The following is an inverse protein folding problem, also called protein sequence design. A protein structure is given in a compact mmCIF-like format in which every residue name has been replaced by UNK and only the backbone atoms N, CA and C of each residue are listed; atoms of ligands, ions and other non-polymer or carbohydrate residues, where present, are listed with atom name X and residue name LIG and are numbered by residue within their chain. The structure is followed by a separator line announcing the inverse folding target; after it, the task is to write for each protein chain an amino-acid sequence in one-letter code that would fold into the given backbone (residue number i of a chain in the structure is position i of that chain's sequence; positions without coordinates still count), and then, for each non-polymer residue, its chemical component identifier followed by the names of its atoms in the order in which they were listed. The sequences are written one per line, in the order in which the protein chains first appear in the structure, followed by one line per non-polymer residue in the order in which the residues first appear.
data_IF_058518409220
#
_entry.id   IF_058518409220
#
_cell.length_a   1.000
_cell.length_b   1.000
_cell.length_c   1.000
_cell.angle_alpha   90.00
_cell.angle_beta   90.00
_cell.angle_gamma   90.00
#
_symmetry.space_group_name_H-M   'P 1'
#
loop_
_entity.id
_entity.type
_entity.pdbx_description
1 polymer ?
#
# COMPACT_ATOMS: atom_id res chain seq x y z
N UNK A 1 -15.02 -2.72 3.22
CA UNK A 1 -13.81 -2.08 3.34
C UNK A 1 -13.33 -2.18 4.52
N UNK A 2 -11.84 -3.14 4.39
CA UNK A 2 -10.90 -3.33 5.47
C UNK A 2 -10.63 -2.14 6.10
N UNK A 3 -11.04 -1.46 6.95
CA UNK A 3 -10.44 -0.85 7.53
C UNK A 3 -9.35 -0.75 8.75
N UNK A 4 -8.95 -1.98 8.93
CA UNK A 4 -7.80 -2.29 10.48
C UNK A 4 -6.63 -2.51 8.77
N UNK A 5 -6.51 -2.87 7.99
CA UNK A 5 -5.46 -2.77 7.07
C UNK A 5 -4.78 -1.89 6.09
N UNK A 6 -6.38 -1.05 6.37
CA UNK A 6 -5.73 0.72 5.63
C UNK A 6 -4.99 1.91 6.69
N UNK A 7 -5.45 1.47 7.99
CA UNK A 7 -5.13 1.90 9.23
C UNK A 7 -3.21 1.45 9.37
N UNK A 8 -3.40 0.00 9.08
CA UNK A 8 -1.70 -0.95 9.21
C UNK A 8 -0.81 0.11 8.60
N UNK A 9 -1.53 0.00 6.97
CA UNK A 9 -0.50 0.35 5.89
C UNK A 9 -0.06 2.14 6.09
N UNK A 10 -1.22 2.31 7.13
CA UNK A 10 -0.67 4.05 7.04
C UNK A 10 0.20 4.83 8.17
N UNK A 11 0.16 3.32 9.23
CA UNK A 11 1.52 3.48 10.28
C UNK A 11 2.77 3.02 9.76
N UNK A 12 2.80 2.06 8.61
CA UNK A 12 4.00 1.11 8.49
C UNK A 12 4.63 2.89 7.29
N UNK A 13 3.82 3.53 6.77
CA UNK A 13 4.01 4.29 5.81
C UNK A 13 4.93 5.70 6.46
N UNK A 14 4.04 5.54 7.81
CA UNK A 14 3.87 6.67 8.80
C UNK A 14 5.64 6.44 9.68
N UNK A 15 5.65 5.27 9.69
CA UNK A 15 7.03 4.92 10.84
C UNK A 15 8.21 4.91 9.65
N UNK A 16 8.20 4.67 8.33
CA UNK A 16 9.08 4.73 7.21
C UNK A 16 9.69 6.15 7.17
N UNK A 17 8.30 7.05 6.84
CA UNK A 17 8.85 8.49 6.90
C UNK A 17 9.80 9.21 7.88
N UNK A 18 9.04 8.47 8.87
CA UNK A 18 9.83 9.47 9.82
C UNK A 18 11.16 8.77 10.40
N UNK A 19 11.46 7.38 10.20
CA UNK A 19 12.87 6.83 10.28
C UNK A 19 13.78 7.67 8.96
N UNK A 20 13.04 7.63 7.93
CA UNK A 20 13.57 8.95 6.92
C UNK A 20 14.10 10.09 7.40
N UNK A 21 13.28 10.72 7.46
CA UNK A 21 13.10 12.16 8.14
C UNK A 21 14.08 12.39 9.19
N UNK A 22 13.96 11.31 10.09
CA UNK A 22 15.22 11.06 11.34
C UNK A 22 16.57 11.19 10.80
N UNK A 23 16.95 10.18 9.80
CA UNK A 23 18.09 9.62 9.62
C UNK A 23 18.80 11.43 8.85
N UNK A 24 17.89 11.81 8.03
CA UNK A 24 18.45 12.49 7.17
C UNK A 24 18.15 13.67 7.64
N UNK A 25 17.97 14.31 8.92
CA UNK A 25 17.92 15.59 9.88
C UNK A 25 19.41 14.95 11.13
N UNK A 26 20.15 13.48 10.90
CA UNK A 26 20.70 13.31 11.64
C UNK A 26 20.25 12.86 13.30
N UNK A 27 19.44 12.78 13.58
CA UNK A 27 18.80 12.06 15.17
C UNK A 27 18.61 10.54 15.20
N UNK A 28 19.78 10.59 15.90
CA UNK A 28 20.04 9.15 16.39
C UNK A 28 19.00 8.30 17.13
N UNK A 29 17.99 7.53 16.48
CA UNK A 29 16.99 6.03 17.13
C UNK A 29 17.39 4.93 17.40
N UNK A 30 17.54 5.06 18.32
CA UNK A 30 18.23 3.39 19.17
C UNK A 30 16.86 2.44 18.67
N UNK A 31 15.15 2.83 18.58
CA UNK A 31 14.55 1.81 18.39
C UNK A 31 13.29 2.59 18.25
N UNK A 32 12.72 2.17 16.56
CA UNK A 32 11.55 2.39 16.12
C UNK A 32 10.74 0.92 15.86
N UNK A 33 9.49 1.18 16.07
CA UNK A 33 8.49 -0.15 15.54
C UNK A 33 7.22 -0.02 15.45
N UNK A 34 6.06 -0.57 14.97
CA UNK A 34 5.37 -0.57 15.33
C UNK A 34 4.79 -1.56 16.58
N UNK A 35 3.67 -1.60 17.24
CA UNK A 35 3.46 -2.00 17.87
C UNK A 35 2.09 -2.10 18.14
N UNK A 36 1.30 -2.82 17.62
CA UNK A 36 -0.28 -2.68 17.79
C UNK A 36 -0.50 -1.69 16.46
N UNK A 37 -1.56 -0.88 17.13
CA UNK A 37 -2.08 0.12 16.51
C UNK A 37 -0.91 1.75 17.34
N UNK A 38 0.12 1.34 17.66
CA UNK A 38 0.86 2.48 18.00
C UNK A 38 2.26 2.34 17.22
N UNK A 39 3.05 3.69 16.75
CA UNK A 39 4.42 3.65 16.60
C UNK A 39 5.01 4.42 17.85
N UNK A 40 6.12 3.28 18.17
CA UNK A 40 6.85 3.76 19.48
C UNK A 40 8.14 4.32 18.78
N UNK A 41 9.00 4.94 18.96
CA UNK A 41 10.08 5.53 19.12
C UNK A 41 10.76 5.74 20.20
N UNK A 42 12.56 5.13 20.39
CA UNK A 42 13.20 5.49 21.21
C UNK A 42 14.52 6.21 20.94
N UNK A 43 15.06 7.33 21.52
CA UNK A 43 15.86 7.70 20.91
C UNK A 43 17.20 7.93 21.96
N UNK A 44 18.71 7.91 21.51
CA UNK A 44 20.11 7.58 22.13
C UNK A 44 20.01 8.70 23.51
N UNK A 45 19.17 9.71 23.30
CA UNK A 45 19.57 11.33 23.46
C UNK A 45 18.90 11.97 23.93
N UNK A 46 18.66 12.52 25.29
CA UNK A 46 17.76 14.22 25.24
C UNK A 46 17.96 14.64 24.60
N UNK A 47 19.11 15.24 23.94
CA UNK A 47 19.01 16.21 22.60
C UNK A 47 18.07 15.38 21.55
N UNK A 48 18.35 14.62 21.08
CA UNK A 48 17.80 13.65 20.04
C UNK A 48 16.10 13.67 20.17
N UNK A 49 15.68 13.09 21.29
CA UNK A 49 14.40 13.12 21.50
C UNK A 49 14.00 14.27 21.51
N UNK A 50 14.92 15.76 22.24
CA UNK A 50 13.97 17.02 21.78
C UNK A 50 13.86 16.97 20.59
N UNK A 51 14.79 16.81 20.03
CA UNK A 51 14.40 16.99 18.33
C UNK A 51 13.35 17.03 17.90
N UNK A 52 13.24 15.42 18.04
CA UNK A 52 12.57 14.68 17.59
C UNK A 52 10.49 15.09 17.86
N UNK A 53 10.31 15.43 19.28
CA UNK A 53 9.23 15.88 19.57
C UNK A 53 8.58 16.82 19.02
N UNK A 54 9.90 18.05 18.73
CA UNK A 54 9.72 19.38 17.78
C UNK A 54 8.92 18.82 16.37
N UNK A 55 9.77 17.95 15.74
CA UNK A 55 9.29 17.27 14.26
C UNK A 55 7.85 16.95 14.61
N UNK A 56 7.76 15.73 15.50
CA UNK A 56 6.32 15.51 15.49
C UNK A 56 5.07 16.19 15.85
N UNK A 57 5.51 17.28 16.80
CA UNK A 57 4.32 18.61 17.32
C UNK A 57 4.34 19.61 15.70
N UNK A 58 5.32 19.42 14.90
CA UNK A 58 4.93 20.69 13.67
C UNK A 58 4.52 19.76 12.63
N UNK A 59 4.86 18.45 12.66
CA UNK A 59 3.97 17.59 11.74
C UNK A 59 2.42 17.06 11.66
N UNK A 60 1.88 17.33 13.16
CA UNK A 60 0.73 16.62 13.80
C UNK A 60 -0.50 17.54 13.14
N UNK A 61 -0.36 17.66 11.53
CA UNK A 61 -1.52 18.48 11.40
C UNK A 61 -2.46 17.26 10.19
N UNK A 62 -3.47 16.94 10.32
CA UNK A 62 -4.62 16.15 9.38
C UNK A 62 -4.66 17.40 8.20
N UNK A 63 -5.32 17.17 6.95
CA UNK A 63 -5.68 17.61 5.79
C UNK A 63 -6.55 18.78 6.12
N UNK A 64 -7.23 18.63 7.30
CA UNK A 64 -8.79 19.70 7.34
C UNK A 64 -8.48 19.90 9.05
N UNK A 65 -7.13 20.39 9.37
CA UNK A 65 -5.97 21.07 10.69
C UNK A 65 -6.08 20.54 11.56
N UNK A 66 -6.88 19.38 12.03
CA UNK A 66 -6.90 18.28 13.53
C UNK A 66 -5.53 18.00 13.48
N UNK A 67 -5.40 17.52 14.60
CA UNK A 67 -4.07 16.81 15.10
C UNK A 67 -4.32 15.32 14.10
N UNK A 68 -3.02 14.88 14.03
CA UNK A 68 -3.35 13.38 12.91
C UNK A 68 -2.85 12.43 14.05
N UNK A 69 -2.31 12.87 15.01
CA UNK A 69 -1.78 11.90 16.23
C UNK A 69 -1.88 12.35 17.46
N UNK A 70 -2.17 11.36 18.24
CA UNK A 70 -2.08 11.51 20.00
C UNK A 70 -0.59 11.40 19.97
N UNK A 71 0.14 12.29 21.08
CA UNK A 71 1.49 11.95 21.28
C UNK A 71 1.87 12.07 22.92
N UNK A 72 2.09 10.20 22.93
CA UNK A 72 2.64 10.12 24.59
C UNK A 72 4.04 10.65 24.62
N UNK A 73 4.54 10.90 25.28
CA UNK A 73 5.84 11.38 25.42
C UNK A 73 6.45 10.87 27.31
N UNK A 74 7.55 10.27 27.08
CA UNK A 74 8.25 9.73 28.02
C UNK A 74 9.80 10.92 28.02
N UNK A 75 10.13 11.63 28.81
CA UNK A 75 11.38 12.32 28.85
C UNK A 75 12.63 11.74 29.68
N UNK A 76 12.25 10.77 30.03
CA UNK A 76 12.87 10.07 31.58
C UNK A 76 13.41 8.68 30.80
N UNK A 77 12.89 8.03 29.61
CA UNK A 77 13.23 6.98 28.88
C UNK A 77 13.47 7.55 27.64
N UNK A 78 13.22 9.07 26.90
CA UNK A 78 13.53 9.07 25.61
C UNK A 78 12.49 8.45 24.71
N UNK A 79 11.28 8.30 24.82
CA UNK A 79 10.67 7.26 24.43
C UNK A 79 9.24 8.06 24.21
N UNK A 80 8.70 8.28 22.51
CA UNK A 80 7.89 8.51 21.91
C UNK A 80 6.39 7.63 21.49
N UNK A 81 5.55 7.71 22.13
CA UNK A 81 4.62 7.19 21.06
C UNK A 81 3.53 7.89 20.87
N UNK A 82 2.89 7.21 19.56
CA UNK A 82 2.10 8.06 18.66
C UNK A 82 0.83 6.96 18.29
N UNK A 83 0.10 7.71 18.77
CA UNK A 83 -1.57 6.78 18.14
C UNK A 83 -2.26 7.11 17.16
N UNK A 84 -3.20 6.94 16.35
CA UNK A 84 -4.18 7.96 15.61
C UNK A 84 -4.83 8.48 16.43
N UNK A 85 -5.28 9.96 16.01
CA UNK A 85 -6.39 10.61 16.60
C UNK A 85 -7.82 10.05 15.43
N UNK A 86 -8.67 10.19 16.55
CA UNK A 86 -10.25 10.00 15.92
C UNK A 86 -10.08 10.64 15.30
N UNK A 87 -9.73 11.57 14.51
CA UNK A 87 -10.29 12.61 13.31
C UNK A 87 -9.26 11.90 12.15
N UNK A 88 -7.85 11.93 12.36
CA UNK A 88 -7.20 10.77 11.72
C UNK A 88 -7.72 9.65 11.08
N UNK A 89 -8.13 8.50 12.23
CA UNK A 89 -8.57 7.34 11.81
C UNK A 89 -10.24 7.63 10.83
N UNK A 90 -10.99 8.86 11.39
CA UNK A 90 -12.54 9.26 10.28
C UNK A 90 -11.33 9.28 8.86
N UNK A 91 -10.77 10.03 8.49
CA UNK A 91 -9.74 10.73 7.51
C UNK A 91 -9.83 9.54 6.87
N UNK A 92 -8.55 8.88 7.17
CA UNK A 92 -7.95 7.59 6.73
C UNK A 92 -9.15 6.48 6.18
N UNK A 93 -10.40 6.30 7.15
CA UNK A 93 -11.39 5.63 6.68
C UNK A 93 -11.92 6.28 5.39
N UNK A 94 -12.40 7.43 5.62
CA UNK A 94 -13.12 8.26 4.82
C UNK A 94 -12.56 7.94 3.07
N UNK A 95 -11.09 8.00 3.14
CA UNK A 95 -10.08 8.25 2.12
C UNK A 95 -10.22 6.44 1.78
N UNK A 96 -9.96 5.61 2.21
CA UNK A 96 -10.25 4.25 1.78
C UNK A 96 -10.94 4.13 1.02
N UNK A 97 -12.14 4.10 1.89
CA UNK A 97 -13.64 4.09 1.23
C UNK A 97 -13.88 4.90 0.37
N UNK A 98 -13.74 6.27 -0.39
CA UNK A 98 -13.83 6.68 -1.16
C UNK A 98 -12.78 6.14 -2.42
N UNK A 99 -11.66 5.66 -2.09
CA UNK A 99 -10.56 5.11 -3.24
C UNK A 99 -11.59 3.53 -3.92
N UNK A 100 -12.20 2.70 -2.72
CA UNK A 100 -12.74 1.65 -3.35
C UNK A 100 -14.05 1.80 -3.82
N UNK A 101 -14.50 2.25 -3.29
CA UNK A 101 -15.63 3.42 -4.14
C UNK A 101 -15.76 3.70 -5.51
N UNK A 102 -14.41 4.25 -5.82
CA UNK A 102 -14.09 4.22 -7.40
C UNK A 102 -13.65 3.17 -7.97
N UNK A 103 -12.69 2.53 -6.95
CA UNK A 103 -12.43 1.30 -7.82
C UNK A 103 -13.19 0.05 -8.30
N UNK A 104 -14.40 0.22 -7.22
CA UNK A 104 -15.26 -0.47 -7.32
C UNK A 104 -16.71 -0.04 -8.85
N UNK A 105 -16.50 1.04 -9.32
CA UNK A 105 -17.44 1.74 -9.77
C UNK A 105 -16.72 1.51 -10.91
N UNK A 106 -15.64 1.91 -11.42
CA UNK A 106 -14.70 1.44 -12.60
C UNK A 106 -14.78 -0.30 -13.08
N UNK A 107 -14.75 -0.90 -11.59
CA UNK A 107 -14.83 -2.26 -11.95
C UNK A 107 -16.20 -2.80 -12.95
N UNK A 108 -17.43 -2.34 -11.80
CA UNK A 108 -18.21 -2.26 -12.29
C UNK A 108 -18.52 -2.14 -14.07
N UNK A 109 -18.29 -0.94 -14.53
CA UNK A 109 -18.62 -0.44 -15.68
C UNK A 109 -17.99 -1.16 -16.84
N UNK A 110 -16.64 -1.74 -16.69
CA UNK A 110 -16.03 -3.22 -17.49
C UNK A 110 -16.94 -4.01 -17.39
N UNK A 111 -17.78 -4.66 -16.59
CA UNK A 111 -18.29 -5.52 -16.83
C UNK A 111 -19.94 -5.21 -17.87
N UNK A 112 -19.96 -3.96 -18.29
CA UNK A 112 -20.85 -3.03 -19.66
C UNK A 112 -22.06 -3.17 -18.61
N UNK A 113 -22.79 -3.50 -17.49
CA UNK A 113 -23.94 -3.58 -17.00
C UNK A 113 -24.45 -2.24 -16.90
N UNK A 114 -25.94 -1.90 -17.34
CA UNK A 114 -26.51 -1.07 -17.76
C UNK A 114 -27.12 -0.39 -16.32
N UNK A 115 -26.80 1.16 -15.92
CA UNK A 115 -27.04 1.60 -14.73
C UNK A 115 -26.48 0.77 -13.50
N UNK A 116 -25.74 0.46 -13.56
CA UNK A 116 -24.77 0.09 -11.89
C UNK A 116 -25.12 1.00 -10.57
N UNK A 117 -25.45 0.63 -9.41
CA UNK A 117 -25.51 1.40 -8.75
C UNK A 117 -24.07 0.86 -7.68
N UNK A 118 -23.24 1.90 -7.56
CA UNK A 118 -22.32 2.07 -6.84
C UNK A 118 -22.39 2.99 -5.59
N UNK A 119 -22.72 2.27 -4.19
CA UNK A 119 -22.71 3.89 -3.31
C UNK A 119 -22.24 3.06 -2.13
N UNK A 120 -21.69 4.10 -1.30
CA UNK A 120 -21.24 4.23 0.60
C UNK A 120 -22.70 3.93 1.25
N UNK A 121 -22.56 2.64 1.67
CA UNK A 121 -23.69 2.24 3.26
C UNK A 121 -22.59 2.56 3.87
N UNK A 122 -23.06 3.43 5.37
CA UNK A 122 -22.68 3.88 6.77
C UNK A 122 -20.96 4.18 6.50
N UNK A 123 -20.77 4.15 7.84
CA UNK A 123 -18.98 4.10 7.37
C UNK A 123 -17.89 3.10 6.81
N UNK A 124 -17.89 2.53 6.76
CA UNK A 124 -17.33 0.96 6.09
C UNK A 124 -17.79 -0.25 5.09
N UNK A 125 -19.32 0.66 4.54
CA UNK A 125 -19.87 -0.58 3.37
C UNK A 125 -19.95 -0.05 2.27
N UNK A 126 -19.94 -0.40 1.34
CA UNK A 126 -20.10 -0.36 -0.56
C UNK A 126 -21.27 -1.25 -0.41
N UNK A 127 -22.36 -0.72 -1.22
CA UNK A 127 -23.18 -1.53 -2.27
C UNK A 127 -23.21 -1.43 -3.72
N UNK A 128 -23.41 -2.48 -4.07
CA UNK A 128 -22.92 -2.87 -5.25
C UNK A 128 -23.98 -2.98 -6.16
N UNK A 129 -24.91 -2.80 -6.83
CA UNK A 129 -26.42 -3.49 -7.87
C UNK A 129 -26.10 -3.25 -9.21
N UNK A 130 -25.90 -4.90 -9.40
CA UNK A 130 -26.08 -5.20 -10.64
C UNK A 130 -27.48 -5.74 -11.61
N UNK A 131 -28.19 -4.72 -11.98
CA UNK A 131 -29.12 -4.79 -12.55
C UNK A 131 -29.01 -5.95 -13.96
N UNK A 132 -29.99 -6.95 -14.31
CA UNK A 132 -29.62 -7.45 -15.56
C UNK A 132 -28.96 -8.32 -15.47
N UNK A 133 -27.71 -8.59 -14.36
CA UNK A 133 -26.35 -9.47 -14.53
C UNK A 133 -27.16 -10.62 -14.26
N UNK A 134 -26.78 -11.66 -15.19
CA UNK A 134 -27.52 -13.21 -14.67
C UNK A 134 -26.46 -14.06 -13.87
N UNK A 135 -25.32 -13.87 -14.81
CA UNK A 135 -23.68 -14.79 -13.99
C UNK A 135 -23.08 -13.69 -12.98
N UNK A 136 -23.72 -14.09 -11.72
CA UNK A 136 -23.51 -13.29 -10.61
C UNK A 136 -22.38 -14.18 -9.91
N UNK A 137 -21.75 -15.48 -10.56
CA UNK A 137 -20.45 -15.64 -10.17
C UNK A 137 -19.61 -15.05 -10.70
N UNK A 138 -19.15 -14.51 -11.83
CA UNK A 138 -18.25 -14.34 -13.01
C UNK A 138 -18.33 -12.49 -12.70
N UNK A 139 -19.48 -12.21 -11.79
CA UNK A 139 -19.48 -10.95 -11.17
C UNK A 139 -19.11 -10.23 -10.24
N UNK A 140 -18.84 -11.32 -9.21
CA UNK A 140 -18.35 -11.42 -8.19
C UNK A 140 -16.54 -11.54 -8.27
N UNK A 141 -16.46 -11.89 -8.87
CA UNK A 141 -14.93 -12.80 -8.91
C UNK A 141 -14.28 -11.52 -9.71
N UNK A 142 -15.37 -10.73 -10.78
CA UNK A 142 -14.39 -9.18 -11.09
C UNK A 142 -14.29 -8.34 -10.37
N UNK A 143 -15.58 -7.97 -9.44
CA UNK A 143 -15.63 -6.72 -8.33
C UNK A 143 -14.54 -7.52 -6.91
N UNK A 144 -14.49 -8.70 -7.14
CA UNK A 144 -13.71 -9.37 -5.23
C UNK A 144 -12.16 -9.11 -6.07
N UNK A 145 -11.87 -9.21 -6.97
CA UNK A 145 -10.16 -9.15 -7.42
C UNK A 145 -9.80 -8.14 -6.42
N UNK A 146 -8.60 -8.60 -5.47
CA UNK A 146 -7.84 -7.63 -4.42
C UNK A 146 -6.95 -7.13 -5.41
N UNK A 147 -5.99 -7.30 -6.61
CA UNK A 147 -4.79 -7.31 -7.14
C UNK A 147 -4.58 -5.44 -6.89
N UNK A 148 -3.41 -5.52 -6.28
CA UNK A 148 -2.57 -3.83 -6.32
C UNK A 148 -1.82 -4.24 -7.77
N UNK A 149 -0.91 -2.89 -7.47
CA UNK A 149 0.64 -3.11 -8.59
C UNK A 149 1.69 -2.23 -7.86
N UNK A 150 2.43 -2.63 -7.84
CA UNK A 150 3.58 -2.03 -7.25
C UNK A 150 5.02 -1.78 -8.73
N UNK A 151 5.31 -0.30 -8.33
CA UNK A 151 6.17 -0.04 -9.83
C UNK A 151 7.29 0.08 -8.84
N UNK A 152 8.40 -0.49 -9.34
CA UNK A 152 10.19 -0.91 -8.80
C UNK A 152 10.99 -0.85 -9.76
N UNK A 153 11.89 -0.45 -9.15
CA UNK A 153 13.19 -0.08 -10.33
C UNK A 153 13.75 -1.53 -10.45
N UNK A 154 14.30 -2.14 -11.45
CA UNK A 154 14.90 -3.32 -11.38
C UNK A 154 16.49 -2.97 -10.55
N UNK A 155 17.17 -4.08 -9.72
CA UNK A 155 18.39 -3.90 -9.58
C UNK A 155 19.15 -4.32 -10.15
N UNK A 156 19.86 -3.08 -9.74
CA UNK A 156 21.50 -3.09 -10.45
C UNK A 156 22.43 -4.26 -9.96
N UNK A 157 23.20 -4.97 -10.38
CA UNK A 157 24.15 -5.53 -9.97
C UNK A 157 24.91 -5.04 -8.93
N UNK A 158 24.96 -4.32 -9.00
CA UNK A 158 25.82 -3.11 -7.54
C UNK A 158 25.16 -3.19 -6.16
N UNK A 159 23.50 -3.33 -6.73
CA UNK A 159 22.87 -3.23 -5.73
C UNK A 159 23.17 -4.07 -4.47
N UNK A 160 22.59 -3.97 -3.32
CA UNK A 160 22.83 -4.57 -2.16
C UNK A 160 22.02 -5.46 -1.64
N UNK A 161 22.42 -6.30 -1.32
CA UNK A 161 21.27 -7.82 -1.18
C UNK A 161 19.76 -7.75 -0.10
N UNK A 162 20.40 -6.60 0.64
CA UNK A 162 19.66 -6.08 1.79
C UNK A 162 18.46 -4.76 0.82
N UNK A 163 18.99 -4.34 -0.20
CA UNK A 163 17.81 -3.17 -0.74
C UNK A 163 17.14 -3.87 -1.81
N UNK A 164 17.35 -5.27 -2.33
CA UNK A 164 17.06 -5.78 -3.62
C UNK A 164 15.99 -7.12 -2.94
N UNK A 165 15.30 -7.58 -3.89
CA UNK A 165 14.39 -8.56 -3.78
C UNK A 165 14.07 -9.34 -5.04
N UNK A 166 14.13 -10.50 -5.00
CA UNK A 166 13.81 -11.18 -6.18
C UNK A 166 12.22 -12.05 -6.12
N UNK A 167 12.05 -11.62 -7.28
CA UNK A 167 10.11 -11.90 -7.73
C UNK A 167 10.25 -12.79 -8.78
N UNK A 168 9.49 -13.71 -9.21
CA UNK A 168 9.29 -14.67 -10.28
C UNK A 168 8.22 -13.71 -11.16
N UNK A 169 8.48 -13.97 -12.36
CA UNK A 169 7.56 -13.61 -13.45
C UNK A 169 6.04 -14.24 -13.20
N UNK A 170 4.79 -13.58 -13.84
CA UNK A 170 3.92 -14.62 -13.55
C UNK A 170 3.44 -15.15 -14.94
N UNK A 171 4.45 -15.11 -15.90
CA UNK A 171 4.68 -16.45 -17.02
C UNK A 171 5.91 -16.97 -16.31
N UNK A 172 5.50 -18.03 -15.43
CA UNK A 172 6.72 -18.89 -15.17
C UNK A 172 7.94 -19.33 -16.37
N UNK A 173 7.61 -19.35 -17.57
CA UNK A 173 8.70 -19.46 -18.63
C UNK A 173 9.66 -18.52 -18.40
N UNK A 174 9.26 -17.24 -17.66
CA UNK A 174 10.58 -15.96 -17.71
C UNK A 174 11.57 -16.14 -16.38
N UNK A 175 11.04 -17.15 -15.57
CA UNK A 175 12.00 -17.42 -14.31
C UNK A 175 11.90 -16.41 -13.57
N UNK A 176 12.78 -15.62 -12.73
CA UNK A 176 12.83 -14.70 -11.52
C UNK A 176 13.72 -13.28 -12.02
N UNK A 177 13.53 -12.27 -11.69
CA UNK A 177 13.92 -11.13 -11.76
C UNK A 177 14.60 -10.32 -10.05
N UNK A 178 15.59 -9.86 -10.32
CA UNK A 178 15.33 -8.77 -8.75
C UNK A 178 15.01 -7.16 -8.96
N UNK A 179 14.11 -7.44 -8.18
CA UNK A 179 13.99 -5.41 -8.06
C UNK A 179 14.23 -4.87 -6.73
N UNK A 180 14.25 -3.45 -6.59
CA UNK A 180 14.94 -2.82 -5.78
C UNK A 180 13.21 -2.95 -4.65
N UNK A 181 14.11 -3.27 -3.12
CA UNK A 181 12.89 -3.18 -2.05
C UNK A 181 11.73 -2.22 -2.10
N UNK A 182 12.35 -0.63 -2.58
CA UNK A 182 11.67 0.85 -2.64
C UNK A 182 10.42 0.47 -3.68
N UNK A 183 9.23 1.06 -3.22
CA UNK A 183 8.40 1.29 -4.24
C UNK A 183 8.16 2.37 -4.66
N UNK A 184 8.36 2.66 -5.90
CA UNK A 184 8.05 4.11 -6.27
C UNK A 184 6.78 4.78 -6.51
N UNK A 185 5.82 3.74 -6.84
CA UNK A 185 4.61 4.10 -7.11
C UNK A 185 3.58 3.13 -6.65
N UNK A 186 2.61 2.87 -5.68
CA UNK A 186 1.79 2.00 -5.75
C UNK A 186 0.68 2.28 -6.23
N UNK A 187 -0.47 0.84 -6.89
CA UNK A 187 -1.40 1.27 -7.45
C UNK A 187 -2.72 1.95 -6.96
N UNK A 188 -2.83 2.32 -5.68
CA UNK A 188 -3.48 3.17 -5.17
C UNK A 188 -3.51 4.37 -5.61
N UNK A 189 -2.16 4.84 -6.44
CA UNK A 189 -2.15 6.33 -7.46
C UNK A 189 -2.01 6.07 -9.08
N UNK A 190 -2.72 4.47 -9.37
CA UNK A 190 -3.33 4.79 -10.17
C UNK A 190 -4.77 4.93 -10.66
N UNK A 191 -4.70 6.61 -11.69
CA UNK A 191 -6.39 6.97 -11.77
C UNK A 191 -7.30 6.11 -12.68
N UNK A 192 -6.07 5.50 -14.05
CA UNK A 192 -7.06 5.23 -14.90
C UNK A 192 -5.80 3.91 -15.22
N UNK A 193 -6.08 3.08 -15.86
CA UNK A 193 -5.50 1.62 -16.97
C UNK A 193 -6.68 1.80 -18.01
N UNK A 194 -5.37 1.73 -19.14
CA UNK A 194 -6.20 1.76 -20.76
C UNK A 194 -5.80 0.46 -21.70
N UNK A 195 -5.66 -0.72 -22.10
CA UNK A 195 -5.28 -1.22 -23.31
C UNK A 195 -5.10 -0.42 -24.44
N UNK A 196 -4.32 -0.64 -24.90
CA UNK A 196 -4.02 -0.04 -26.16
C UNK A 196 -2.88 -0.58 -27.38
N UNK A 197 -2.63 -0.12 -27.98
CA UNK A 197 -1.08 -0.72 -29.39
C UNK A 197 -0.18 0.41 -29.67
N UNK A 198 0.94 0.30 -29.39
CA UNK A 198 2.02 1.11 -29.23
C UNK A 198 2.28 1.44 -30.86
N UNK A 199 3.25 1.95 -31.34
CA UNK A 199 3.60 2.65 -33.20
C UNK A 199 4.00 1.61 -33.80
N UNK A 200 4.69 0.52 -32.68
CA UNK A 200 4.82 -0.83 -33.68
C UNK A 200 3.99 -1.74 -33.89
N UNK A 201 2.73 -1.72 -33.05
CA UNK A 201 1.49 -2.35 -32.93
C UNK A 201 1.45 -3.09 -32.07
N UNK A 202 2.41 -3.22 -30.93
CA UNK A 202 2.64 -3.93 -30.04
C UNK A 202 1.52 -3.52 -28.61
N UNK A 203 0.74 -5.07 -27.62
CA UNK A 203 0.38 -4.77 -26.65
C UNK A 203 0.30 -3.74 -25.84
N UNK A 204 0.40 -3.02 -25.54
CA UNK A 204 0.61 -1.85 -24.45
C UNK A 204 -0.50 -1.49 -23.52
N UNK A 205 -0.39 -1.09 -22.04
CA UNK A 205 -1.11 -0.74 -21.12
C UNK A 205 -0.97 0.48 -20.89
N UNK A 206 -1.21 1.91 -21.26
CA UNK A 206 -1.38 3.23 -20.50
C UNK A 206 -2.28 3.29 -19.34
N UNK A 207 -0.66 4.06 -18.31
CA UNK A 207 -1.51 4.25 -16.78
C UNK A 207 -1.23 5.46 -17.07
N UNK A 208 -2.63 6.26 -16.04
CA UNK A 208 -2.74 7.47 -15.34
C UNK A 208 -2.25 7.61 -14.24
N UNK A 209 -1.60 8.17 -13.61
CA UNK A 209 -0.87 8.49 -12.04
C UNK A 209 -1.54 9.86 -12.00
N UNK A 210 -2.00 9.57 -10.57
CA UNK A 210 -2.50 11.39 -9.74
C UNK A 210 -1.30 11.96 -9.57
N UNK A 211 -1.47 13.04 -8.93
CA UNK A 211 -0.49 14.29 -9.00
C UNK A 211 0.76 13.80 -8.09
N UNK A 212 0.66 12.80 -6.95
CA UNK A 212 1.90 12.20 -6.43
C UNK A 212 2.32 11.21 -6.95
N UNK A 213 1.79 10.46 -7.25
CA UNK A 213 2.30 9.29 -8.25
C UNK A 213 3.17 10.07 -9.40
N UNK A 214 2.48 11.13 -10.46
CA UNK A 214 3.56 11.37 -11.21
C UNK A 214 4.67 12.07 -10.95
N UNK A 215 4.80 12.75 -9.99
CA UNK A 215 6.18 13.40 -9.31
C UNK A 215 6.91 12.51 -8.72
N UNK A 216 6.49 11.40 -8.02
CA UNK A 216 7.28 10.20 -7.85
C UNK A 216 8.01 9.36 -8.98
N UNK A 217 6.86 9.09 -9.66
CA UNK A 217 7.15 8.48 -11.36
C UNK A 217 8.25 9.24 -11.83
N UNK A 218 8.32 10.61 -12.35
CA UNK A 218 9.29 11.44 -12.53
C UNK A 218 10.20 11.66 -12.14
N UNK A 219 10.66 12.49 -10.47
CA UNK A 219 11.64 11.68 -9.85
C UNK A 219 12.39 10.51 -10.04
N UNK A 220 11.80 9.20 -10.00
CA UNK A 220 12.38 7.74 -10.18
C UNK A 220 13.21 7.66 -11.50
N UNK A 221 12.41 7.77 -12.72
CA UNK A 221 12.68 8.23 -13.95
C UNK A 221 14.30 9.09 -14.19
N UNK A 222 14.02 9.93 -13.67
CA UNK A 222 14.85 11.17 -13.91
C UNK A 222 16.06 10.61 -13.81
N UNK A 223 16.07 10.13 -12.27
CA UNK A 223 17.54 9.47 -11.96
C UNK A 223 18.04 8.86 -12.71
N UNK A 224 17.71 7.63 -13.50
CA UNK A 224 17.72 6.19 -13.78
C UNK A 224 17.40 6.07 -15.22
N UNK A 225 18.10 6.64 -15.89
CA UNK A 225 17.45 6.54 -17.49
C UNK A 225 18.37 5.85 -17.85
N UNK A 226 17.63 4.70 -18.77
CA UNK A 226 18.76 3.00 -19.02
C UNK A 226 18.50 2.27 -18.06
N UNK A 227 17.54 2.46 -17.06
CA UNK A 227 17.27 1.22 -15.90
C UNK A 227 15.82 0.59 -16.40
N UNK A 228 15.51 -0.26 -16.09
CA UNK A 228 14.39 -0.90 -16.21
C UNK A 228 13.40 -1.00 -15.18
N UNK A 229 12.13 -0.34 -15.51
CA UNK A 229 11.09 -0.37 -14.40
C UNK A 229 9.99 -1.70 -14.39
N UNK A 230 10.12 -2.50 -13.15
CA UNK A 230 9.72 -3.03 -13.00
C UNK A 230 7.97 -3.14 -12.18
N UNK A 231 6.88 -3.76 -12.88
CA UNK A 231 5.41 -3.54 -12.46
C UNK A 231 5.35 -5.58 -11.86
N UNK A 232 5.08 -4.96 -10.49
CA UNK A 232 4.40 -6.56 -9.97
C UNK A 232 3.01 -6.49 -9.56
N UNK A 233 2.67 -7.48 -9.86
CA UNK A 233 1.07 -7.35 -8.84
C UNK A 233 0.99 -8.32 -7.94
N UNK A 234 0.91 -7.22 -7.22
CA UNK A 234 0.72 -8.05 -5.97
C UNK A 234 -1.04 -8.72 -5.12
N UNK A 235 -1.33 -9.58 -5.32
CA UNK A 235 -2.60 -10.62 -4.94
C UNK A 235 -2.50 -11.59 -3.80
N UNK A 236 -3.97 -10.81 -2.77
CA UNK A 236 -3.81 -11.57 -1.88
C UNK A 236 -5.05 -12.94 -1.81
N UNK A 237 -3.78 -14.27 -1.28
CA UNK A 237 -4.44 -15.12 -1.96
C UNK A 237 -4.66 -15.81 -0.61
N UNK A 238 -5.54 -17.03 -0.48
CA UNK A 238 -5.95 -17.42 0.96
C UNK A 238 -5.61 -19.37 0.37
N UNK A 239 -4.68 -19.79 1.23
CA UNK A 239 -4.83 -20.86 1.51
C UNK A 239 -4.74 -21.67 2.62
N UNK A 240 -5.10 -22.63 1.94
CA UNK A 240 -6.25 -23.78 3.22
C UNK A 240 -4.97 -24.62 3.62
N UNK A 241 -4.41 -24.28 5.09
CA UNK A 241 -3.31 -25.10 5.70
C UNK A 241 -4.49 -26.00 6.91
N UNK A 242 -4.00 -27.11 6.74
CA UNK A 242 -3.88 -27.95 7.97
C UNK A 242 -3.50 -27.42 9.65
N UNK A 243 -4.57 -27.32 10.70
CA UNK A 243 -4.21 -26.79 11.70
C UNK A 243 -4.62 -27.72 12.88
N UNK A 244 -4.47 -27.92 14.16
CA UNK A 244 -4.75 -28.61 15.10
C UNK A 244 -5.55 -27.32 16.28
N UNK A 245 -6.82 -28.32 16.60
CA UNK A 245 -7.30 -27.62 17.32
C UNK A 245 -6.93 -27.23 18.74
N UNK A 246 -7.30 -26.83 20.38
CA UNK A 246 -7.10 -27.02 21.30
C UNK A 246 -7.44 -28.50 21.65
N UNK A 247 -8.13 -29.15 21.57
CA UNK A 247 -8.21 -30.67 21.51
C UNK A 247 -7.75 -31.72 21.51
N UNK A 248 -7.16 -30.89 20.00
CA UNK A 248 -6.05 -31.76 18.80
C UNK A 248 -6.48 -32.57 17.91
N UNK A 249 -7.96 -32.24 17.38
CA UNK A 249 -8.18 -32.40 16.17
C UNK A 249 -7.58 -31.66 14.93
N UNK A 250 -7.38 -32.48 13.51
CA UNK A 250 -6.93 -31.62 12.59
C UNK A 250 -8.64 -30.73 12.33
N UNK A 251 -8.04 -29.36 11.76
CA UNK A 251 -8.89 -28.42 11.64
C UNK A 251 -8.04 -28.02 10.33
N UNK A 252 -9.25 -27.38 9.01
CA UNK A 252 -8.76 -26.72 7.99
C UNK A 252 -8.90 -25.24 8.31
N UNK A 253 -7.84 -24.39 8.32
CA UNK A 253 -7.86 -23.16 8.99
C UNK A 253 -7.28 -22.61 7.06
N UNK A 254 -7.85 -21.27 6.96
CA UNK A 254 -7.96 -20.26 5.96
C UNK A 254 -6.76 -19.34 6.40
N UNK A 255 -5.38 -19.50 5.90
CA UNK A 255 -4.62 -18.40 6.27
C UNK A 255 -4.64 -17.56 4.20
N UNK A 256 -4.55 -15.97 4.91
CA UNK A 256 -4.29 -15.58 3.79
C UNK A 256 -2.74 -14.88 3.47
N UNK A 257 -1.86 -15.29 2.58
CA UNK A 257 -0.73 -14.65 1.99
C UNK A 257 -0.32 -13.82 1.12
N UNK A 258 0.25 -12.69 1.02
CA UNK A 258 0.54 -11.63 -0.30
C UNK A 258 1.39 -12.51 -1.43
N UNK A 259 0.50 -12.54 -2.32
CA UNK A 259 1.69 -13.31 -3.30
C UNK A 259 2.12 -11.89 -4.45
N UNK A 260 3.10 -11.87 -4.83
CA UNK A 260 4.03 -10.61 -5.88
C UNK A 260 4.70 -11.30 -6.86
N UNK A 261 4.33 -10.79 -8.06
CA UNK A 261 4.75 -11.61 -9.71
C UNK A 261 4.94 -10.14 -10.49
N UNK A 262 6.33 -10.38 -11.22
CA UNK A 262 6.29 -9.48 -12.01
C UNK A 262 5.42 -9.92 -13.61
N UNK A 263 4.56 -8.74 -13.77
CA UNK A 263 4.24 -8.56 -14.66
C UNK A 263 4.60 -8.00 -15.89
N UNK A 264 5.45 -7.04 -16.02
CA UNK A 264 6.15 -6.59 -16.88
C UNK A 264 7.64 -5.86 -16.10
N UNK A 265 8.90 -5.88 -17.17
CA UNK A 265 9.99 -4.92 -17.28
C UNK A 265 10.16 -4.95 -18.34
N UNK A 266 9.66 -2.86 -18.35
CA UNK A 266 10.24 -2.32 -19.56
C UNK A 266 11.17 -1.30 -19.19
#
# INVERSE_FOLDING_TARGET
VDIDSALDNRLESLLNQYRKKFRDDRINVENSRKDNKDLLFAFASDEDYNKAVKIFNEDNITAIGASLYNLDTNSLRNLVELSFSQSAIKEIRDYAVGQNLMTLRNRVNELGVSEPIVQRQGSSRIVVQLPGVQDTTAAKKIIGKTANLEFRLEAASTTSRLRKEEFDWQDERMGSAFLEKNIIVAGERVTNASSGFDESGFAQVNITLDMQGGRAMQKATTGNIGRRLGVLFVEQKNKSVLAQDADGNDVIEQTSYIEKKIISLA
#
